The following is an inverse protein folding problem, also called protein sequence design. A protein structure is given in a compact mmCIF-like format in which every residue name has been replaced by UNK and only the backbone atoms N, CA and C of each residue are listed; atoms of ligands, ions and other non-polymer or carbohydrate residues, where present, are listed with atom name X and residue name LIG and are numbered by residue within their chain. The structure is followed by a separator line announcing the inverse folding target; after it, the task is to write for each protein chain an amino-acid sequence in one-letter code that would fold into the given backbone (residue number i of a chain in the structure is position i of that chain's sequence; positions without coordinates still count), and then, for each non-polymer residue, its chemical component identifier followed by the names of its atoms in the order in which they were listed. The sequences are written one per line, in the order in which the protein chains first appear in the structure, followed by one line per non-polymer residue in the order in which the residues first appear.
data_IF_129445959431
#
_entry.id   IF_129445959431
#
_cell.length_a   1.000
_cell.length_b   1.000
_cell.length_c   1.000
_cell.angle_alpha   90.00
_cell.angle_beta   90.00
_cell.angle_gamma   90.00
#
_symmetry.space_group_name_H-M   'P 1'
#
loop_
_entity.id
_entity.type
_entity.pdbx_description
1 polymer ?
#
# COMPACT_ATOMS: atom_id res chain seq x y z
N UNK A 1 -12.28 10.42 6.29
CA UNK A 1 -12.39 9.85 4.73
C UNK A 1 -10.74 9.53 4.40
N UNK A 2 -10.20 8.84 4.56
CA UNK A 2 -8.48 8.41 4.48
C UNK A 2 -7.38 8.26 2.40
N UNK A 3 -8.12 9.39 1.92
CA UNK A 3 -7.34 9.23 0.58
C UNK A 3 -6.09 9.06 0.34
N UNK A 4 -5.82 9.13 1.37
CA UNK A 4 -3.65 8.66 1.39
C UNK A 4 -3.28 7.32 1.80
N UNK A 5 -4.51 6.57 1.56
CA UNK A 5 -4.41 5.14 2.10
C UNK A 5 -4.84 4.20 0.42
N UNK A 6 -5.52 5.16 -0.83
CA UNK A 6 -5.72 3.97 -1.97
C UNK A 6 -4.61 4.23 -3.21
N UNK A 7 -4.59 2.66 -3.22
CA UNK A 7 -3.69 2.35 -4.49
C UNK A 7 -4.16 2.52 -5.38
N UNK A 8 -3.22 2.51 -6.97
CA UNK A 8 -3.78 2.88 -8.08
C UNK A 8 -2.94 1.92 -9.41
N UNK A 9 -3.64 1.49 -9.85
CA UNK A 9 -3.16 1.05 -11.26
C UNK A 9 -3.52 1.18 -12.36
N UNK A 10 -2.74 1.01 -13.53
CA UNK A 10 -2.85 1.83 -14.75
C UNK A 10 -2.66 0.24 -16.20
N UNK A 11 -3.47 -0.20 -16.12
CA UNK A 11 -3.66 -2.01 -17.04
C UNK A 11 -3.71 -1.46 -18.54
N UNK A 12 -2.72 -1.36 -19.09
CA UNK A 12 -2.52 -2.16 -20.94
C UNK A 12 -3.47 -3.50 -20.97
N UNK A 13 -3.72 -3.43 -22.69
CA UNK A 13 -4.53 -4.32 -23.26
C UNK A 13 -3.80 -5.55 -22.96
N UNK A 14 -4.63 -6.56 -22.54
CA UNK A 14 -3.72 -7.68 -22.84
C UNK A 14 -2.95 -8.57 -24.05
N UNK A 15 -1.76 -8.86 -23.94
CA UNK A 15 -0.89 -9.51 -25.37
C UNK A 15 -1.35 -10.35 -25.66
N UNK A 16 -1.57 -10.36 -27.17
CA UNK A 16 -2.26 -11.11 -27.61
C UNK A 16 -1.97 -12.57 -28.00
N UNK A 17 -0.63 -12.79 -27.79
CA UNK A 17 0.28 -14.25 -27.57
C UNK A 17 0.64 -14.86 -25.97
N UNK A 18 0.70 -13.82 -25.11
CA UNK A 18 1.12 -14.40 -23.82
C UNK A 18 0.05 -14.12 -22.60
N UNK A 19 -1.01 -13.26 -23.49
CA UNK A 19 -2.18 -12.99 -22.16
C UNK A 19 -1.77 -12.00 -21.17
N UNK A 20 -0.55 -11.33 -21.00
CA UNK A 20 0.17 -10.58 -19.88
C UNK A 20 -0.33 -9.16 -20.20
N UNK A 21 -0.41 -8.09 -19.27
CA UNK A 21 -0.55 -6.74 -19.72
C UNK A 21 0.69 -6.12 -18.93
N UNK A 22 1.07 -5.15 -19.95
CA UNK A 22 2.03 -4.07 -19.79
C UNK A 22 1.27 -3.10 -18.18
N UNK A 23 2.02 -2.94 -17.22
CA UNK A 23 1.21 -2.64 -16.01
C UNK A 23 1.81 -1.43 -15.28
N UNK A 24 0.91 -0.55 -14.66
CA UNK A 24 1.72 0.93 -14.13
C UNK A 24 1.09 0.10 -12.88
N UNK A 25 1.89 0.18 -11.56
CA UNK A 25 1.29 0.45 -10.23
C UNK A 25 1.88 1.33 -9.02
N UNK A 26 1.02 2.39 -8.48
CA UNK A 26 1.34 3.58 -8.01
C UNK A 26 0.51 3.90 -6.73
N UNK A 27 0.08 5.01 -5.66
CA UNK A 27 -0.82 5.11 -4.74
C UNK A 27 -1.30 6.16 -5.35
N UNK A 28 -1.95 6.47 -5.49
CA UNK A 28 -3.05 7.87 -6.03
C UNK A 28 -2.50 9.05 -4.91
N UNK A 29 -1.59 8.85 -3.75
CA UNK A 29 -1.62 10.19 -3.46
C UNK A 29 0.48 10.49 -4.18
N UNK A 30 0.17 12.29 -4.34
CA UNK A 30 1.17 12.57 -5.37
C UNK A 30 2.13 12.69 -4.22
N UNK A 31 3.42 13.66 -4.96
CA UNK A 31 4.53 13.86 -4.21
C UNK A 31 5.10 14.11 -2.62
N UNK A 32 4.15 14.34 -1.74
CA UNK A 32 3.87 15.58 -0.71
C UNK A 32 5.55 16.31 -0.20
N UNK A 33 5.89 17.12 -1.08
CA UNK A 33 7.06 17.82 -1.14
C UNK A 33 7.53 18.05 0.28
N UNK A 34 6.47 18.98 1.25
CA UNK A 34 6.70 19.46 2.25
C UNK A 34 6.91 18.44 3.63
N UNK A 35 6.63 16.68 3.27
CA UNK A 35 7.63 16.25 4.28
C UNK A 35 8.42 14.97 3.81
N UNK A 36 8.67 15.26 2.61
CA UNK A 36 10.21 14.07 2.33
C UNK A 36 11.14 14.39 2.66
N UNK A 37 12.08 13.44 2.54
CA UNK A 37 12.86 12.83 3.68
C UNK A 37 12.88 12.83 5.46
N UNK A 38 11.43 12.97 6.05
CA UNK A 38 11.24 13.39 7.58
C UNK A 38 10.88 12.25 7.13
N UNK A 39 10.45 10.90 7.17
CA UNK A 39 10.32 9.24 7.21
C UNK A 39 8.60 9.44 8.11
N UNK A 40 7.92 10.72 7.38
CA UNK A 40 6.72 10.71 8.17
C UNK A 40 5.30 9.93 7.45
N UNK A 41 5.75 10.05 5.94
CA UNK A 41 4.85 9.47 4.86
C UNK A 41 4.24 8.34 5.27
N UNK A 42 2.98 8.24 4.80
CA UNK A 42 1.99 7.29 4.59
C UNK A 42 3.18 5.84 3.83
N UNK A 43 3.13 5.29 4.01
CA UNK A 43 3.31 3.92 2.94
C UNK A 43 2.15 3.24 2.31
N UNK A 44 1.23 3.00 3.14
CA UNK A 44 0.01 1.93 3.09
C UNK A 44 -0.34 1.94 1.70
N UNK A 45 -0.60 3.10 1.07
CA UNK A 45 -0.95 2.92 -0.52
C UNK A 45 -0.15 2.56 -1.00
N UNK A 46 1.04 2.95 -1.48
CA UNK A 46 2.20 2.21 -2.30
C UNK A 46 2.69 0.30 -1.85
N UNK A 47 2.13 -0.25 -0.68
CA UNK A 47 2.10 -1.51 -0.20
C UNK A 47 0.88 -1.78 -0.70
N UNK A 48 -0.36 -1.77 -0.81
CA UNK A 48 -1.46 -2.17 -1.33
C UNK A 48 -1.46 -1.71 -2.80
N UNK A 49 -0.51 -0.65 -3.24
CA UNK A 49 -0.40 -1.17 -4.89
C UNK A 49 0.34 -2.02 -5.38
N UNK A 50 1.35 -2.56 -4.62
CA UNK A 50 2.10 -3.40 -4.94
C UNK A 50 1.23 -4.65 -4.94
N UNK A 51 0.38 -5.00 -3.69
CA UNK A 51 -0.47 -6.17 -3.59
C UNK A 51 -1.20 -6.24 -4.91
N UNK A 52 -1.88 -5.26 -5.33
CA UNK A 52 -2.73 -4.85 -6.92
C UNK A 52 -1.61 -6.10 -8.09
N UNK A 53 -0.32 -5.60 -7.88
CA UNK A 53 0.49 -6.21 -8.78
C UNK A 53 0.64 -7.61 -8.80
N UNK A 54 0.73 -8.41 -7.65
CA UNK A 54 0.73 -9.55 -7.30
C UNK A 54 -0.45 -10.08 -7.97
N UNK A 55 -1.03 -9.10 -7.72
CA UNK A 55 -3.09 -10.10 -7.85
C UNK A 55 -2.93 -9.77 -9.26
N UNK A 56 -2.91 -8.67 -10.40
CA UNK A 56 -3.10 -8.88 -11.54
C UNK A 56 -2.47 -8.86 -12.38
N UNK A 57 -0.73 -8.91 -11.95
CA UNK A 57 0.35 -9.25 -12.67
C UNK A 57 0.90 -10.34 -12.85
N UNK A 58 0.45 -10.68 -11.53
CA UNK A 58 1.64 -12.54 -11.28
C UNK A 58 0.64 -13.52 -11.32
N UNK A 59 -0.62 -12.81 -10.79
CA UNK A 59 -2.04 -14.21 -10.46
C UNK A 59 -1.51 -14.68 -9.21
N UNK A 60 -0.52 -13.88 -8.34
CA UNK A 60 -0.46 -14.36 -7.31
C UNK A 60 -1.16 -13.86 -6.03
N UNK A 61 -2.62 -14.44 -6.11
CA UNK A 61 -4.02 -13.87 -5.67
C UNK A 61 -3.42 -14.42 -4.31
N UNK A 62 -3.44 -15.40 -3.94
CA UNK A 62 -2.65 -15.89 -2.31
C UNK A 62 -1.73 -14.38 -1.44
N UNK A 63 -0.64 -14.27 -2.18
CA UNK A 63 0.22 -13.09 -1.36
C UNK A 63 -0.46 -11.81 -1.57
N UNK A 64 -0.87 -11.41 -2.58
CA UNK A 64 -1.85 -10.28 -2.87
C UNK A 64 -3.09 -10.29 -1.07
N UNK A 65 -3.16 -11.20 -0.57
CA UNK A 65 -4.37 -11.35 0.08
C UNK A 65 -3.56 -11.29 1.43
N UNK A 66 -2.64 -11.86 1.48
CA UNK A 66 -1.68 -11.41 2.72
C UNK A 66 -1.06 -10.52 2.84
N UNK A 67 -0.99 -9.53 1.97
CA UNK A 67 0.22 -8.25 2.37
C UNK A 67 -1.20 -7.58 2.45
N UNK A 68 -2.35 -7.60 1.86
CA UNK A 68 -3.88 -7.03 2.33
C UNK A 68 -4.26 -6.98 3.60
N UNK A 69 -3.96 -8.60 4.09
CA UNK A 69 -4.32 -8.70 5.77
C UNK A 69 -3.49 -8.63 6.68
N UNK A 70 -2.30 -8.33 6.47
CA UNK A 70 -1.15 -7.46 7.04
C UNK A 70 -1.51 -6.13 6.79
N UNK A 71 -1.81 -5.56 6.27
CA UNK A 71 -2.10 -4.19 6.15
C UNK A 71 -3.49 -3.53 7.37
N UNK A 72 -4.13 -4.54 7.18
CA UNK A 72 -5.64 -4.44 8.00
C UNK A 72 -5.31 -4.75 9.45
N UNK A 73 -4.47 -5.61 10.01
CA UNK A 73 -3.76 -6.51 11.09
C UNK A 73 -3.02 -5.02 11.78
N UNK A 74 -2.29 -3.77 10.70
CA UNK A 74 -1.53 -3.29 11.51
C UNK A 74 -2.58 -1.77 11.83
N UNK A 75 -3.44 -1.89 10.90
CA UNK A 75 -4.73 -0.90 11.16
C UNK A 75 -5.41 -1.05 12.57
N UNK A 76 -5.86 -2.08 12.74
CA UNK A 76 -6.39 -3.11 13.74
C UNK A 76 -5.46 -2.92 15.02
N UNK A 77 -4.21 -3.17 15.08
CA UNK A 77 -3.25 -2.50 16.51
C UNK A 77 -3.27 -1.13 16.38
N UNK A 78 -4.18 -0.52 15.84
CA UNK A 78 -4.27 1.02 15.92
C UNK A 78 -3.08 1.94 15.25
N UNK A 79 -2.45 1.28 14.98
CA UNK A 79 -1.18 1.89 14.06
C UNK A 79 -1.41 3.45 13.16
N UNK A 80 -1.35 4.66 13.12
CA UNK A 80 -1.32 5.51 11.63
C UNK A 80 -0.07 6.03 11.79
N UNK A 81 0.02 6.37 10.56
CA UNK A 81 1.05 8.07 10.30
C UNK A 81 -0.25 8.88 10.75
N UNK A 82 0.88 10.14 10.52
CA UNK A 82 -0.35 11.56 10.87
C UNK A 82 -1.36 11.80 10.06
N UNK A 83 -1.26 11.23 8.72
CA UNK A 83 -2.51 11.34 7.92
C UNK A 83 -3.67 10.87 7.93
N UNK A 84 -3.77 10.11 8.49
CA UNK A 84 -5.05 8.83 9.36
C UNK A 84 -4.91 8.49 10.75
N UNK A 85 -4.24 9.91 10.99
CA UNK A 85 -4.47 9.55 12.80
C UNK A 85 -6.07 9.96 13.76
N UNK A 86 -6.09 9.00 14.49
CA UNK A 86 -7.73 8.97 15.23
C UNK A 86 -7.41 8.65 16.66
N UNK A 87 -8.26 8.90 17.73
CA UNK A 87 -8.41 8.90 18.88
C UNK A 87 -8.21 7.42 19.19
N UNK A 88 -7.37 7.51 20.16
CA UNK A 88 -7.20 5.93 20.66
C UNK A 88 -5.94 5.46 20.11
N UNK A 89 -5.54 6.03 18.56
CA UNK A 89 -4.32 5.14 17.93
C UNK A 89 -2.99 5.61 18.38
N UNK A 90 -2.08 4.93 17.74
CA UNK A 90 -0.44 5.15 18.05
C UNK A 90 0.04 5.91 16.90
N UNK A 91 0.51 6.96 17.15
CA UNK A 91 1.35 7.47 15.62
C UNK A 91 2.52 7.23 15.62
N UNK A 92 2.81 7.01 14.44
CA UNK A 92 4.36 6.27 13.60
C UNK A 92 4.34 6.96 12.44
N UNK A 93 5.52 6.43 12.20
CA UNK A 93 6.74 6.87 11.05
C UNK A 93 6.82 5.87 9.86
N UNK A 94 7.22 6.02 8.72
CA UNK A 94 7.22 5.15 7.82
C UNK A 94 7.51 3.76 7.70
N UNK A 95 9.01 4.05 8.81
CA UNK A 95 9.66 2.39 8.56
C UNK A 95 8.90 1.43 9.60
N UNK A 96 8.51 2.22 10.64
CA UNK A 96 7.33 1.45 11.68
C UNK A 96 6.01 1.10 11.23
N UNK A 97 5.31 1.57 10.16
CA UNK A 97 4.57 1.07 9.62
C UNK A 97 5.00 -0.24 8.56
N UNK A 98 6.15 -0.06 7.77
CA UNK A 98 6.92 -0.73 7.35
C UNK A 98 6.65 -2.50 7.75
N UNK A 99 7.73 -1.83 9.01
CA UNK A 99 8.06 -3.13 9.42
C UNK A 99 6.96 -3.81 10.20
N UNK A 100 6.09 -2.95 10.58
CA UNK A 100 4.76 -3.62 11.57
C UNK A 100 3.74 -4.41 10.21
N UNK A 101 3.92 -4.18 9.02
CA UNK A 101 3.42 -4.72 8.11
C UNK A 101 4.34 -6.04 7.66
N UNK A 102 6.01 -6.19 7.93
CA UNK A 102 6.57 -6.94 7.19
C UNK A 102 6.28 -8.67 9.03
N UNK A 103 5.75 -7.73 10.25
CA UNK A 103 5.20 -8.45 10.97
C UNK A 103 4.39 -9.01 11.85
N UNK A 104 3.02 -9.21 10.09
CA UNK A 104 1.90 -9.43 10.30
C UNK A 104 1.67 -10.71 8.72
N UNK A 105 3.28 -10.50 7.95
CA UNK A 105 2.61 -11.32 7.01
C UNK A 105 2.79 -13.13 7.31
#
# INVERSE_FOLDING_TARGET
GSLGMLPSASLGAPDPQTGKRKALYEPVHGSAPDIAGKGVANPIAMIASFAMALRYSFAMVELADKVEAAIAAVLADGLRSADIMQPGCKKVGTAEIGDAVIARL
#
